data_IF_336396742426
#
_entry.id   IF_336396742426
#
_cell.length_a   1.000
_cell.length_b   1.000
_cell.length_c   1.000
_cell.angle_alpha   90.00
_cell.angle_beta   90.00
_cell.angle_gamma   90.00
#
_symmetry.space_group_name_H-M   'P 1'
#
loop_
_entity.id
_entity.type
_entity.pdbx_description
1 polymer ?
#
# COMPACT_ATOMS: atom_id res chain seq x y z
N UNK A 1 -14.69 -4.33 14.37
CA UNK A 1 -13.77 -4.63 12.81
C UNK A 1 -13.08 -6.07 12.49
N UNK A 2 -12.48 -6.22 11.52
CA UNK A 2 -12.10 -7.48 10.87
C UNK A 2 -10.96 -7.84 11.83
N UNK A 3 -9.93 -6.73 12.06
CA UNK A 3 -8.81 -6.55 12.72
C UNK A 3 -8.91 -7.14 14.45
N UNK A 4 -9.86 -6.55 14.50
CA UNK A 4 -10.36 -6.60 16.43
C UNK A 4 -10.87 -7.97 16.82
N UNK A 5 -11.19 -8.43 15.36
CA UNK A 5 -11.35 -10.07 16.00
C UNK A 5 -10.26 -10.87 15.25
N UNK A 6 -10.07 -10.58 14.52
CA UNK A 6 -8.00 -11.26 14.75
C UNK A 6 -7.57 -11.33 15.69
N UNK A 7 -6.90 -9.83 15.87
CA UNK A 7 -6.40 -9.77 17.35
C UNK A 7 -6.74 -10.71 18.86
N UNK A 8 -8.20 -10.70 18.48
CA UNK A 8 -8.76 -11.93 19.69
C UNK A 8 -8.37 -13.11 19.54
N UNK A 9 -8.70 -13.62 18.57
CA UNK A 9 -8.45 -15.08 18.06
C UNK A 9 -6.71 -15.15 18.62
N UNK A 10 -6.39 -14.10 18.08
CA UNK A 10 -4.46 -14.24 18.44
C UNK A 10 -3.81 -14.38 20.05
N UNK A 11 -5.06 -13.33 20.64
CA UNK A 11 -4.80 -12.88 22.18
C UNK A 11 -5.35 -14.46 22.56
N UNK A 12 -6.31 -14.66 22.70
CA UNK A 12 -6.70 -15.97 23.10
C UNK A 12 -5.96 -16.98 22.89
N UNK A 13 -4.82 -17.23 21.72
CA UNK A 13 -4.43 -18.70 21.37
C UNK A 13 -2.94 -17.99 22.30
N UNK A 14 -2.26 -17.22 22.19
CA UNK A 14 -1.32 -16.71 23.22
C UNK A 14 -1.51 -16.48 24.49
N UNK A 15 -2.66 -16.03 25.10
CA UNK A 15 -2.81 -15.95 26.53
C UNK A 15 -2.11 -14.75 27.21
N UNK A 16 -1.63 -13.48 26.93
CA UNK A 16 -1.29 -12.70 27.28
C UNK A 16 -1.73 -11.64 25.92
N UNK A 17 -1.81 -10.43 26.42
CA UNK A 17 -1.24 -9.12 25.47
C UNK A 17 -2.08 -7.99 25.61
N UNK A 18 -2.77 -6.99 25.54
CA UNK A 18 -3.34 -6.37 25.25
C UNK A 18 -4.77 -6.43 24.82
N UNK A 19 -5.64 -5.77 25.79
CA UNK A 19 -7.44 -6.66 25.32
C UNK A 19 -7.47 -5.63 24.23
N UNK A 20 -6.98 -4.49 23.97
CA UNK A 20 -7.78 -3.55 22.93
C UNK A 20 -5.98 -3.58 21.82
N UNK A 21 -6.70 -3.21 20.81
CA UNK A 21 -5.98 -2.79 19.73
C UNK A 21 -5.30 -1.38 20.36
N UNK A 22 -4.56 -1.13 19.93
CA UNK A 22 -3.79 0.85 19.86
C UNK A 22 -4.61 1.40 18.69
N UNK A 23 -5.22 2.38 18.29
CA UNK A 23 -5.72 3.22 18.14
C UNK A 23 -5.19 4.18 18.32
N UNK A 24 -4.92 5.83 16.86
CA UNK A 24 -5.16 6.28 16.86
C UNK A 24 -3.54 7.63 17.31
N UNK A 25 -2.28 6.16 17.29
CA UNK A 25 -1.16 6.69 17.32
C UNK A 25 -0.34 6.37 16.07
N UNK A 26 1.03 7.27 16.35
CA UNK A 26 1.69 7.17 15.08
C UNK A 26 2.36 5.86 14.80
N UNK A 27 2.29 5.30 13.53
CA UNK A 27 2.76 3.82 13.58
C UNK A 27 3.88 3.60 13.59
N UNK A 28 5.15 4.24 13.94
CA UNK A 28 6.10 4.45 13.90
C UNK A 28 6.29 4.32 15.76
N UNK A 29 5.50 4.66 16.41
CA UNK A 29 6.03 4.54 18.15
C UNK A 29 5.29 3.75 18.16
N UNK A 30 4.31 3.08 17.89
CA UNK A 30 3.71 1.80 17.77
C UNK A 30 4.92 0.53 17.64
N UNK A 31 5.16 0.08 15.94
CA UNK A 31 6.21 -0.67 15.60
C UNK A 31 7.81 -0.17 16.53
N UNK A 32 7.67 0.91 16.86
CA UNK A 32 8.97 0.96 17.91
C UNK A 32 8.94 0.96 19.55
N UNK A 33 7.76 0.25 19.85
CA UNK A 33 7.56 0.14 21.24
C UNK A 33 8.08 -0.79 21.63
N UNK A 34 8.95 -0.77 23.15
CA UNK A 34 9.64 -1.96 23.51
C UNK A 34 8.68 -3.21 24.40
N UNK A 35 6.73 -2.47 24.49
CA UNK A 35 5.76 -3.60 24.60
C UNK A 35 4.63 -3.90 23.36
N UNK A 36 5.78 -3.65 22.07
CA UNK A 36 4.99 -4.53 21.12
C UNK A 36 4.60 -5.81 20.88
N UNK A 37 3.59 -6.25 21.02
CA UNK A 37 3.27 -7.47 21.10
C UNK A 37 3.04 -8.05 19.74
N UNK A 38 2.27 -7.84 18.98
CA UNK A 38 1.70 -7.77 17.63
C UNK A 38 1.31 -6.62 16.84
N UNK A 39 1.87 -6.67 15.52
CA UNK A 39 1.36 -5.32 14.67
C UNK A 39 1.62 -5.95 13.25
N UNK A 40 1.12 -4.95 12.32
CA UNK A 40 1.32 -5.34 10.76
C UNK A 40 2.33 -4.27 10.63
N UNK A 41 3.19 -4.26 9.48
CA UNK A 41 3.73 -3.24 8.73
C UNK A 41 3.83 -2.96 7.36
N UNK A 42 4.31 -2.03 6.12
CA UNK A 42 4.54 -2.47 4.76
C UNK A 42 5.88 -2.94 4.62
N UNK A 43 6.14 -3.32 3.54
CA UNK A 43 7.64 -4.02 3.51
C UNK A 43 8.77 -3.28 3.50
N UNK A 44 8.55 -1.97 3.00
CA UNK A 44 9.57 -0.49 2.94
C UNK A 44 9.97 -0.39 4.31
N UNK A 45 8.98 -0.31 5.22
CA UNK A 45 9.45 0.45 6.55
C UNK A 45 10.23 -1.05 7.10
N UNK A 46 9.70 -2.28 6.81
CA UNK A 46 10.53 -3.02 7.45
C UNK A 46 11.89 -3.11 7.16
N UNK A 47 12.22 -3.30 6.06
CA UNK A 47 13.43 -3.42 5.53
C UNK A 47 14.06 -2.15 5.96
N UNK A 48 14.26 -1.14 5.54
CA UNK A 48 14.60 0.39 6.08
C UNK A 48 15.24 0.17 7.85
N UNK A 49 13.88 0.22 8.08
CA UNK A 49 14.28 0.52 9.79
C UNK A 49 14.14 -0.75 10.98
N UNK A 50 13.37 -1.76 10.40
CA UNK A 50 12.64 -2.48 11.33
C UNK A 50 13.45 -3.69 11.74
N UNK A 51 13.69 -4.30 10.38
CA UNK A 51 14.42 -5.55 10.22
C UNK A 51 15.20 -5.98 11.73
N UNK A 52 16.49 -5.40 11.85
CA UNK A 52 16.69 -5.68 13.15
C UNK A 52 16.55 -5.52 14.61
N UNK A 53 15.08 -4.83 14.63
CA UNK A 53 14.59 -4.64 16.12
C UNK A 53 13.24 -5.33 16.46
N UNK A 54 12.56 -6.01 15.73
CA UNK A 54 11.55 -6.54 15.54
C UNK A 54 11.70 -7.98 14.99
N UNK A 55 10.73 -9.02 15.29
CA UNK A 55 11.05 -10.31 15.02
C UNK A 55 10.02 -10.70 14.05
N UNK A 56 10.04 -11.10 12.56
CA UNK A 56 9.29 -11.49 11.38
C UNK A 56 8.56 -12.42 11.57
N UNK A 57 7.05 -12.57 11.86
CA UNK A 57 6.34 -13.68 12.16
C UNK A 57 5.96 -14.03 10.89
N UNK A 58 5.32 -13.43 9.71
CA UNK A 58 5.44 -13.95 8.58
C UNK A 58 5.05 -12.91 7.43
N UNK A 59 4.18 -13.25 6.46
CA UNK A 59 3.40 -12.83 5.52
C UNK A 59 1.79 -13.25 5.01
N UNK A 60 1.04 -12.40 5.64
CA UNK A 60 -0.60 -13.05 4.54
C UNK A 60 -0.63 -13.35 3.50
N UNK A 61 -1.18 -14.41 3.02
CA UNK A 61 -1.60 -14.57 1.46
C UNK A 61 -3.01 -14.27 1.39
N UNK A 62 -3.17 -12.86 0.54
CA UNK A 62 -4.22 -12.20 0.02
C UNK A 62 -5.04 -13.05 -0.95
N UNK A 63 -4.55 -14.02 -1.57
CA UNK A 63 -5.13 -14.35 -2.58
C UNK A 63 -5.70 -13.57 -3.99
N UNK A 64 -4.49 -12.75 -4.07
CA UNK A 64 -4.98 -11.45 -5.14
C UNK A 64 -4.16 -12.09 -6.13
N UNK A 65 -4.72 -11.97 -7.30
CA UNK A 65 -5.05 -11.94 -8.62
C UNK A 65 -3.39 -11.76 -9.25
N UNK A 66 -3.06 -12.65 -10.11
CA UNK A 66 -1.30 -12.63 -10.75
C UNK A 66 0.02 -12.46 -9.56
N UNK A 67 -0.65 -12.94 -8.65
CA UNK A 67 0.35 -12.86 -7.23
C UNK A 67 0.58 -14.34 -6.57
N UNK A 68 2.29 -14.49 -6.42
CA UNK A 68 2.18 -15.92 -5.98
C UNK A 68 1.63 -15.56 -4.79
N UNK A 69 1.54 -16.71 -3.58
CA UNK A 69 1.04 -16.61 -2.29
C UNK A 69 2.59 -16.18 -1.42
N UNK A 70 1.50 -15.16 -0.59
CA UNK A 70 2.25 -14.49 0.48
C UNK A 70 2.91 -13.06 -0.35
N UNK A 71 2.36 -12.98 -1.86
CA UNK A 71 2.77 -11.73 -2.17
C UNK A 71 1.84 -10.67 -2.85
N UNK A 72 1.92 -9.29 -3.14
CA UNK A 72 0.89 -8.67 -2.96
C UNK A 72 1.69 -7.77 -4.68
N UNK A 73 1.22 -6.85 -5.27
CA UNK A 73 1.08 -5.83 -6.02
C UNK A 73 0.31 -4.68 -5.59
N UNK A 74 1.06 -3.58 -6.67
CA UNK A 74 0.11 -2.30 -6.74
C UNK A 74 -0.39 -2.06 -8.10
N UNK A 75 -1.59 -1.65 -7.90
CA UNK A 75 -1.95 -1.08 -9.35
C UNK A 75 -1.85 0.16 -9.02
N UNK A 76 -1.45 0.65 -10.83
CA UNK A 76 -1.11 2.03 -11.05
C UNK A 76 -2.35 2.49 -12.34
N UNK A 77 -2.80 3.64 -11.21
CA UNK A 77 -4.50 4.14 -11.69
C UNK A 77 -3.92 5.32 -12.39
N UNK A 78 -4.74 5.63 -13.39
CA UNK A 78 -4.86 6.67 -14.10
C UNK A 78 -6.42 7.34 -14.27
N UNK A 79 -6.59 8.74 -14.38
CA UNK A 79 -7.58 9.43 -14.68
C UNK A 79 -8.60 8.49 -15.87
N UNK A 80 -10.03 7.73 -15.45
CA UNK A 80 -10.80 7.30 -16.96
C UNK A 80 -10.85 8.28 -18.40
N UNK A 81 -11.04 9.68 -18.03
CA UNK A 81 -10.55 10.48 -18.97
C UNK A 81 -9.37 10.44 -19.39
N UNK A 82 -8.42 10.14 -18.71
CA UNK A 82 -6.75 10.39 -19.69
C UNK A 82 -6.43 9.91 -20.68
N UNK A 83 -6.03 10.14 -21.67
CA UNK A 83 -5.37 10.27 -22.94
C UNK A 83 -4.05 8.82 -22.71
N UNK A 84 -3.62 8.81 -21.26
CA UNK A 84 -2.46 7.80 -20.94
C UNK A 84 -3.42 6.50 -21.56
N UNK A 85 -2.69 5.92 -22.46
CA UNK A 85 -3.44 4.62 -22.87
C UNK A 85 -2.18 3.15 -22.18
N UNK A 86 -1.02 3.61 -22.26
CA UNK A 86 0.39 2.29 -22.17
C UNK A 86 1.07 2.88 -20.89
N UNK A 87 1.72 2.14 -20.46
CA UNK A 87 2.99 2.37 -19.51
C UNK A 87 3.90 3.41 -19.50
N UNK A 88 4.30 3.43 -21.08
CA UNK A 88 5.42 4.68 -21.40
C UNK A 88 5.04 5.78 -21.44
N UNK A 89 3.26 6.03 -21.12
CA UNK A 89 3.12 7.61 -21.75
C UNK A 89 2.89 8.10 -20.29
N UNK A 90 3.68 7.74 -19.31
CA UNK A 90 3.62 7.67 -18.30
C UNK A 90 4.64 8.62 -18.00
N UNK A 91 5.51 8.97 -19.03
CA UNK A 91 7.51 9.60 -18.93
C UNK A 91 6.82 10.79 -19.06
N UNK A 92 7.33 11.90 -17.43
CA UNK A 92 7.40 12.79 -17.59
C UNK A 92 5.99 13.21 -16.44
N UNK A 93 5.27 12.49 -16.45
CA UNK A 93 3.59 12.71 -15.64
C UNK A 93 3.96 12.39 -14.19
N UNK A 94 3.36 13.25 -13.43
CA UNK A 94 3.54 13.63 -12.10
C UNK A 94 2.25 12.42 -11.21
N UNK A 95 3.29 11.87 -10.40
CA UNK A 95 3.17 10.61 -9.73
C UNK A 95 2.57 10.82 -8.08
N UNK A 96 1.28 10.94 -7.54
CA UNK A 96 0.66 11.02 -6.35
C UNK A 96 1.13 9.95 -5.28
N UNK A 97 1.91 9.84 -4.32
CA UNK A 97 2.01 9.14 -3.81
C UNK A 97 1.44 9.23 -1.81
N UNK A 98 1.48 7.78 -1.18
CA UNK A 98 0.86 8.28 -0.02
C UNK A 98 1.66 8.41 1.34
N UNK A 99 3.05 7.99 0.95
CA UNK A 99 4.22 7.77 1.88
C UNK A 99 5.67 7.62 1.38
N UNK A 100 6.83 8.40 1.48
CA UNK A 100 8.10 8.40 1.19
C UNK A 100 8.52 6.86 1.25
N UNK A 101 8.01 6.47 2.42
CA UNK A 101 8.13 4.68 3.12
C UNK A 101 7.29 3.73 2.58
N UNK A 102 6.70 4.32 2.19
CA UNK A 102 5.46 2.99 1.45
C UNK A 102 6.27 2.12 0.69
N UNK A 103 6.31 0.77 0.51
CA UNK A 103 6.21 0.06 -0.35
C UNK A 103 5.20 -0.08 -1.90
N UNK A 104 4.25 0.16 -1.43
CA UNK A 104 3.15 -0.17 -2.75
C UNK A 104 2.93 1.28 -3.25
N UNK A 105 2.61 2.18 -2.75
CA UNK A 105 2.24 3.48 -3.09
C UNK A 105 3.64 4.59 -3.42
N UNK A 106 4.87 4.05 -3.27
CA UNK A 106 6.31 4.79 -3.55
C UNK A 106 7.22 3.58 -3.81
N UNK A 107 7.87 2.56 -3.35
CA UNK A 107 9.36 2.04 -3.67
C UNK A 107 8.65 1.32 -5.13
N UNK A 108 7.47 0.28 -5.03
CA UNK A 108 7.01 -0.89 -6.03
C UNK A 108 6.94 -0.05 -7.23
N UNK A 109 6.21 1.00 -7.21
CA UNK A 109 6.02 1.43 -8.66
C UNK A 109 7.56 2.50 -9.24
N UNK A 110 8.37 2.91 -8.69
CA UNK A 110 9.32 3.58 -8.61
C UNK A 110 10.30 2.52 -9.33
N UNK A 111 10.32 1.14 -8.49
CA UNK A 111 10.98 0.23 -9.07
C UNK A 111 10.60 -0.23 -10.69
N UNK A 112 9.20 -0.67 -10.62
CA UNK A 112 8.90 -0.86 -11.67
C UNK A 112 8.98 0.25 -13.64
N UNK A 113 8.86 1.29 -13.04
CA UNK A 113 8.85 2.09 -13.99
C UNK A 113 10.16 2.17 -14.29
N UNK A 114 11.52 2.17 -13.22
CA UNK A 114 12.68 2.60 -13.66
C UNK A 114 13.25 1.08 -14.52
N UNK A 115 12.71 -0.04 -14.21
CA UNK A 115 12.55 -1.45 -14.71
C UNK A 115 12.59 -0.94 -16.48
N UNK A 116 11.44 -0.55 -16.89
CA UNK A 116 10.90 0.03 -18.41
C UNK A 116 11.51 1.27 -18.63
N UNK A 117 12.54 1.70 -18.05
CA UNK A 117 13.44 2.78 -18.28
C UNK A 117 12.17 4.08 -18.59
N UNK A 118 11.20 4.30 -17.47
CA UNK A 118 10.09 5.46 -18.00
C UNK A 118 10.40 5.98 -16.66
N UNK A 119 10.78 7.53 -17.32
CA UNK A 119 11.05 8.77 -15.82
C UNK A 119 9.92 9.05 -15.99
N UNK A 120 9.28 9.29 -14.68
CA UNK A 120 8.46 10.30 -14.12
C UNK A 120 8.50 11.46 -13.09
N UNK A 121 7.78 12.01 -12.55
CA UNK A 121 7.89 13.65 -11.80
C UNK A 121 7.49 12.98 -10.71
N UNK A 122 8.06 13.56 -9.45
CA UNK A 122 7.04 13.33 -7.72
C UNK A 122 6.15 14.03 -7.80
N UNK A 123 4.94 13.66 -7.63
CA UNK A 123 3.98 14.72 -7.31
C UNK A 123 3.32 15.13 -5.97
N UNK A 124 2.22 15.14 -5.43
CA UNK A 124 1.86 15.08 -3.78
C UNK A 124 2.29 14.11 -3.01
N UNK A 125 2.67 14.11 -2.00
CA UNK A 125 2.83 13.03 -0.61
C UNK A 125 1.11 13.41 -0.09
N UNK A 126 0.54 12.31 -0.11
CA UNK A 126 -0.83 12.51 -0.23
C UNK A 126 -1.49 11.98 1.16
N UNK A 127 -0.75 11.41 2.34
CA UNK A 127 -1.06 10.39 3.06
C UNK A 127 -1.84 9.14 3.63
N UNK A 128 -2.46 8.93 2.25
CA UNK A 128 -2.90 7.46 2.25
C UNK A 128 -3.44 6.98 0.27
N UNK A 129 -3.58 6.01 0.03
CA UNK A 129 -3.91 5.45 -1.31
C UNK A 129 -5.25 6.10 -1.51
N UNK A 130 -6.34 6.34 -0.47
CA UNK A 130 -7.29 6.74 -1.05
C UNK A 130 -7.33 7.91 -1.30
N UNK A 131 -6.32 9.25 -0.65
CA UNK A 131 -6.03 10.82 -1.34
C UNK A 131 -5.49 10.60 -2.40
N UNK A 132 -4.26 9.77 -2.28
CA UNK A 132 -3.91 9.14 -3.89
C UNK A 132 -4.66 9.45 -4.85
N UNK A 133 -5.90 8.36 -4.89
CA UNK A 133 -7.05 8.09 -6.17
C UNK A 133 -7.25 9.54 -6.04
N UNK A 134 -7.65 10.15 -5.20
CA UNK A 134 -8.50 11.62 -5.42
C UNK A 134 -8.31 12.41 -6.23
N UNK A 135 -6.64 12.28 -5.48
CA UNK A 135 -5.53 13.34 -6.44
C UNK A 135 -5.49 13.68 -8.27
N UNK A 136 -5.73 11.92 -8.14
CA UNK A 136 -5.61 11.44 -9.74
C UNK A 136 -6.93 12.09 -10.21
N UNK A 137 -8.32 11.73 -9.40
CA UNK A 137 -9.41 12.16 -9.89
C UNK A 137 -9.58 13.99 -9.74
N UNK A 138 -9.17 14.61 -9.11
CA UNK A 138 -8.78 15.90 -9.08
C UNK A 138 -8.04 16.89 -10.00
N UNK A 139 -7.06 16.35 -10.63
CA UNK A 139 -6.47 16.06 -11.80
C UNK A 139 -5.07 16.89 -10.89
N UNK A 140 -4.69 17.05 -9.45
CA UNK A 140 -3.46 17.18 -9.14
C UNK A 140 -2.25 16.61 -9.40
N UNK A 141 -2.16 14.84 -9.69
CA UNK A 141 -1.54 14.42 -10.11
C UNK A 141 -2.37 13.22 -11.44
N UNK A 142 -1.28 13.01 -12.37
CA UNK A 142 -1.50 12.54 -13.53
C UNK A 142 -2.08 11.01 -13.24
N UNK A 143 -1.32 10.14 -12.66
CA UNK A 143 -1.54 8.88 -11.63
C UNK A 143 -0.86 8.53 -10.38
N UNK A 144 -1.51 7.85 -10.27
CA UNK A 144 -0.59 6.62 -8.69
C UNK A 144 -0.88 5.58 -8.58
N UNK A 145 0.02 4.73 -7.61
CA UNK A 145 0.15 3.49 -7.43
C UNK A 145 -0.23 3.12 -5.82
N UNK A 146 -1.33 2.52 -6.05
CA UNK A 146 -2.56 1.93 -4.98
C UNK A 146 -2.00 0.79 -4.40
N UNK A 147 -2.02 -0.04 -3.38
CA UNK A 147 -2.23 -1.44 -2.73
C UNK A 147 -3.34 -2.56 -3.59
N UNK A 148 -2.58 -3.16 -3.93
CA UNK A 148 -4.02 -4.09 -4.76
C UNK A 148 -5.50 -4.07 -3.88
N UNK A 149 -4.80 -4.80 -2.69
CA UNK A 149 -6.13 -5.27 -1.60
C UNK A 149 -6.75 -3.78 -1.47
N UNK A 150 -5.80 -2.93 -1.28
CA UNK A 150 -6.53 -1.34 -0.73
C UNK A 150 -7.37 -0.96 -2.26
N UNK A 151 -7.09 -1.10 -2.95
CA UNK A 151 -7.72 -0.76 -4.48
C UNK A 151 -9.02 -1.55 -4.56
N UNK A 152 -9.00 -2.90 -4.25
CA UNK A 152 -10.34 -3.80 -4.09
C UNK A 152 -11.64 -3.20 -2.94
N UNK A 153 -10.69 -2.90 -1.76
CA UNK A 153 -11.68 -2.23 -0.50
C UNK A 153 -11.78 -1.11 -1.33
N UNK A 154 -11.15 -0.11 -1.92
CA UNK A 154 -12.08 1.50 -2.51
C UNK A 154 -13.21 0.96 -4.02
N UNK A 155 -12.96 -0.02 -4.34
CA UNK A 155 -13.88 -0.46 -5.47
C UNK A 155 -15.46 -0.62 -4.55
N UNK A 156 -15.46 -0.97 -3.83
CA UNK A 156 -16.34 -1.81 -2.72
C UNK A 156 -17.13 -0.62 -2.36
N UNK A 157 -16.14 0.36 -1.44
CA UNK A 157 -16.50 1.05 -0.40
C UNK A 157 -16.58 2.88 -0.86
N UNK A 158 -15.62 2.84 -1.94
CA UNK A 158 -15.82 4.24 -2.79
C UNK A 158 -15.87 4.33 -4.10
N UNK A 159 -17.26 3.85 -4.76
CA UNK A 159 -17.00 3.71 -6.40
C UNK A 159 -17.55 5.18 -7.16
N UNK A 160 -17.78 6.16 -5.78
CA UNK A 160 -17.67 7.50 -6.60
C UNK A 160 -16.16 8.22 -7.21
N UNK A 161 -15.19 7.19 -6.62
CA UNK A 161 -13.80 7.86 -6.74
C UNK A 161 -13.54 6.71 -7.65
N UNK A 162 -13.41 5.48 -7.31
CA UNK A 162 -12.53 4.52 -8.66
C UNK A 162 -13.62 4.32 -9.86
N UNK A 163 -15.16 4.74 -9.68
CA UNK A 163 -15.23 4.98 -11.41
C UNK A 163 -15.04 6.01 -12.13
N UNK A 164 -14.34 6.72 -11.79
CA UNK A 164 -13.44 7.95 -12.99
C UNK A 164 -11.96 7.54 -12.57
N UNK A 165 -11.31 6.21 -11.98
CA UNK A 165 -10.15 6.21 -12.43
C UNK A 165 -10.03 4.81 -13.59
N UNK A 166 -8.98 4.19 -13.85
CA UNK A 166 -8.66 2.91 -14.35
C UNK A 166 -7.58 2.44 -14.36
N UNK A 167 -7.35 1.16 -13.73
CA UNK A 167 -6.17 0.47 -13.82
C UNK A 167 -5.49 0.65 -15.13
N UNK A 168 -4.11 1.36 -15.37
CA UNK A 168 -3.05 0.95 -16.52
C UNK A 168 -2.54 0.06 -16.49
N UNK A 169 -1.89 -0.53 -15.28
CA UNK A 169 -0.53 -1.53 -15.44
C UNK A 169 -0.88 -2.18 -13.78
N UNK A 170 -0.12 -3.25 -13.42
CA UNK A 170 0.41 -3.56 -11.87
C UNK A 170 1.62 -3.76 -12.01
N UNK A 171 2.07 -3.35 -10.86
CA UNK A 171 3.70 -3.53 -10.48
C UNK A 171 3.92 -5.36 -10.36
N UNK A 172 5.09 -5.22 -10.59
CA UNK A 172 6.15 -6.90 -10.31
C UNK A 172 5.20 -7.17 -8.79
N UNK A 173 4.60 -8.33 -8.39
CA UNK A 173 4.23 -8.50 -7.06
C UNK A 173 6.16 -8.72 -5.89
N UNK A 174 5.54 -8.13 -4.74
CA UNK A 174 6.86 -8.14 -3.74
C UNK A 174 5.67 -8.88 -2.59
N UNK A 175 6.87 -9.07 -1.80
CA UNK A 175 6.33 -9.76 -0.06
C UNK A 175 5.35 -8.89 0.06
N UNK A 176 4.16 -9.66 0.65
CA UNK A 176 3.11 -9.05 0.92
C UNK A 176 3.38 -8.37 2.95
N UNK A 177 2.56 -7.48 3.26
CA UNK A 177 2.53 -6.70 4.59
C UNK A 177 3.20 -7.27 5.80
N UNK A 178 4.31 -7.58 6.09
CA UNK A 178 4.73 -8.19 7.26
C UNK A 178 3.74 -7.77 8.51
N UNK A 179 4.18 -8.96 9.63
CA UNK A 179 3.48 -9.26 10.56
C UNK A 179 4.77 -9.51 11.30
#
# INVERSE_FOLDING_TARGET
TANTLLWSLIREQLGYGPAELTHNSDPWDIWQSPDLVFSQTCGLPFRARLHDKVQLIGTPDYGLIDCPAGHYNSVIVVSSASTIAELKSLTGQSMAYNDGLSQSGWAAPQAHLRQANIPFETGPCTGSHKASAQAVVSGEADFAAIDALTWEMLCIHFPAVTNKLRVLARTVPTPALPY
#
